data_IF_147772998650
#
_entry.id   IF_147772998650
#
_cell.length_a   1.000
_cell.length_b   1.000
_cell.length_c   1.000
_cell.angle_alpha   90.00
_cell.angle_beta   90.00
_cell.angle_gamma   90.00
#
_symmetry.space_group_name_H-M   'P 1'
#
loop_
_entity.id
_entity.type
_entity.pdbx_description
1 polymer ?
#
# COMPACT_ATOMS: atom_id res chain seq x y z
N UNK A 1 23.07 -29.31 27.03
CA UNK A 1 22.02 -28.94 26.70
C UNK A 1 21.57 -29.23 25.44
N UNK A 2 20.63 -29.67 25.11
CA UNK A 2 20.02 -29.77 23.91
C UNK A 2 19.54 -28.46 23.24
N UNK A 3 20.48 -28.21 22.20
CA UNK A 3 19.87 -26.82 21.20
C UNK A 3 18.44 -27.32 21.09
N UNK A 4 17.28 -25.63 21.69
CA UNK A 4 15.81 -26.25 20.88
C UNK A 4 15.71 -26.18 19.41
N UNK A 5 14.92 -26.73 19.23
CA UNK A 5 14.69 -26.92 17.78
C UNK A 5 14.31 -26.02 17.20
N UNK A 6 14.94 -25.62 15.87
CA UNK A 6 15.04 -24.67 14.97
C UNK A 6 13.13 -24.53 14.19
N UNK A 7 12.86 -23.37 14.27
CA UNK A 7 11.33 -23.82 13.77
C UNK A 7 11.75 -23.00 12.30
N UNK A 8 11.62 -24.01 11.42
CA UNK A 8 11.03 -23.72 9.92
C UNK A 8 10.21 -23.12 9.61
N UNK A 9 9.51 -22.05 8.47
CA UNK A 9 8.48 -20.98 8.59
C UNK A 9 8.76 -20.71 6.95
N UNK A 10 7.52 -21.34 6.60
CA UNK A 10 7.66 -20.98 5.17
C UNK A 10 6.64 -20.14 4.56
N UNK A 11 6.70 -18.35 4.00
CA UNK A 11 6.43 -17.71 3.96
C UNK A 11 5.52 -16.97 2.30
N UNK A 12 4.03 -17.77 1.87
CA UNK A 12 4.15 -17.50 0.48
C UNK A 12 3.61 -15.74 0.33
N UNK A 13 3.94 -15.21 -0.33
CA UNK A 13 3.26 -13.62 -0.48
C UNK A 13 2.81 -13.48 -2.25
N UNK A 14 1.99 -12.45 -2.55
CA UNK A 14 1.63 -12.62 -3.64
C UNK A 14 0.16 -11.56 -4.10
N UNK A 15 0.30 -10.50 -4.72
CA UNK A 15 -0.43 -9.31 -5.64
C UNK A 15 -1.18 -10.51 -6.80
N UNK A 16 -2.64 -10.70 -6.36
CA UNK A 16 -2.79 -11.55 -7.00
C UNK A 16 -4.28 -11.09 -8.46
N UNK A 17 -4.01 -9.60 -8.47
CA UNK A 17 -4.24 -8.49 -9.72
C UNK A 17 -5.95 -9.10 -9.93
N UNK A 18 -7.27 -10.09 -8.68
CA UNK A 18 -8.01 -10.31 -9.05
C UNK A 18 -8.95 -9.12 -9.37
N UNK A 19 -8.73 -7.60 -10.30
CA UNK A 19 -9.99 -7.00 -10.22
C UNK A 19 -10.93 -7.39 -11.05
N UNK A 20 -12.17 -7.17 -10.77
CA UNK A 20 -13.15 -7.46 -11.00
C UNK A 20 -13.57 -7.09 -12.68
N UNK A 21 -13.65 -7.45 -14.02
CA UNK A 21 -13.80 -6.91 -14.80
C UNK A 21 -12.50 -6.76 -16.04
N UNK A 22 -11.70 -6.23 -15.00
CA UNK A 22 -10.69 -5.63 -15.71
C UNK A 22 -9.40 -7.05 -15.69
N UNK A 23 -8.98 -7.56 -15.15
CA UNK A 23 -8.05 -8.59 -14.90
C UNK A 23 -8.10 -9.75 -15.88
N UNK A 24 -7.39 -10.02 -16.70
CA UNK A 24 -7.30 -11.34 -17.76
C UNK A 24 -7.60 -12.79 -16.89
N UNK A 25 -8.42 -13.34 -17.40
CA UNK A 25 -7.90 -14.91 -16.96
C UNK A 25 -8.36 -15.04 -15.64
N UNK A 26 -9.17 -14.05 -14.93
CA UNK A 26 -9.03 -14.04 -13.40
C UNK A 26 -9.24 -15.23 -12.40
N UNK A 27 -10.27 -15.56 -12.36
CA UNK A 27 -11.07 -17.13 -12.47
C UNK A 27 -10.27 -18.18 -12.33
N UNK A 28 -9.20 -18.59 -13.65
CA UNK A 28 -9.02 -19.44 -13.85
C UNK A 28 -7.37 -19.38 -13.42
N UNK A 29 -6.65 -18.18 -12.69
CA UNK A 29 -5.47 -17.87 -11.96
C UNK A 29 -6.15 -18.08 -10.17
N UNK A 30 -7.08 -17.38 -9.96
CA UNK A 30 -7.41 -17.61 -8.37
C UNK A 30 -7.79 -19.39 -8.31
N UNK A 31 -7.80 -20.10 -9.13
CA UNK A 31 -8.26 -21.53 -9.03
C UNK A 31 -6.69 -22.38 -9.04
N UNK A 32 -5.46 -21.87 -9.72
CA UNK A 32 -4.65 -22.26 -9.67
C UNK A 32 -3.67 -21.35 -8.67
N UNK A 33 -4.03 -20.46 -8.55
CA UNK A 33 -2.89 -19.89 -6.82
C UNK A 33 -3.34 -21.31 -5.60
N UNK A 34 -4.99 -21.21 -5.76
CA UNK A 34 -5.26 -22.10 -4.51
C UNK A 34 -4.92 -23.81 -5.13
N UNK A 35 -4.80 -24.03 -6.00
CA UNK A 35 -3.89 -25.35 -6.46
C UNK A 35 -2.35 -25.23 -5.76
N UNK A 36 -1.66 -24.42 -6.01
CA UNK A 36 -0.52 -24.52 -5.71
C UNK A 36 -0.23 -24.16 -4.44
N UNK A 37 -1.44 -23.27 -3.57
CA UNK A 37 -1.56 -23.14 -2.14
C UNK A 37 -0.93 -24.42 -1.40
N UNK A 38 -2.07 -25.40 -2.11
CA UNK A 38 -2.42 -26.55 -1.34
C UNK A 38 -1.63 -27.49 -1.49
N UNK A 39 -0.59 -27.63 -2.91
CA UNK A 39 0.16 -28.38 -3.48
C UNK A 39 1.80 -28.38 -2.30
N UNK A 40 2.27 -27.15 -2.34
CA UNK A 40 3.12 -26.59 -2.23
C UNK A 40 3.50 -26.28 -0.25
N UNK A 41 2.14 -26.74 0.36
CA UNK A 41 1.96 -26.57 1.87
C UNK A 41 2.60 -25.59 2.66
N UNK A 42 2.72 -24.52 1.81
CA UNK A 42 3.02 -23.35 2.75
C UNK A 42 2.38 -23.05 4.20
N UNK A 43 3.30 -21.92 5.07
CA UNK A 43 2.69 -22.11 6.94
C UNK A 43 1.72 -21.02 6.66
N UNK A 44 1.68 -19.53 5.84
CA UNK A 44 1.40 -18.74 5.34
C UNK A 44 1.43 -18.42 4.48
N UNK A 45 0.16 -17.87 3.84
CA UNK A 45 -0.06 -16.93 2.73
C UNK A 45 -0.76 -15.40 2.86
N UNK A 46 0.30 -14.68 2.50
CA UNK A 46 -0.50 -13.54 2.44
C UNK A 46 -0.65 -12.75 1.19
N UNK A 47 -1.88 -12.56 0.93
CA UNK A 47 -2.53 -12.43 -0.78
C UNK A 47 -2.98 -10.61 -0.40
N UNK A 48 -2.30 -10.21 -1.73
CA UNK A 48 -2.90 -8.90 -1.91
C UNK A 48 -3.60 -8.93 -3.32
N UNK A 49 -4.53 -7.85 -3.67
CA UNK A 49 -5.71 -7.77 -4.55
C UNK A 49 -6.73 -9.26 -4.77
N UNK A 50 -7.11 -9.49 -3.69
CA UNK A 50 -8.50 -10.40 -3.83
C UNK A 50 -9.42 -9.45 -3.48
N UNK A 51 -9.62 -8.34 -4.57
CA UNK A 51 -10.89 -7.97 -4.55
C UNK A 51 -12.52 -8.35 -4.19
N UNK A 52 -12.68 -9.58 -4.88
CA UNK A 52 -14.17 -10.32 -4.53
C UNK A 52 -14.44 -10.91 -3.46
N UNK A 53 -15.10 -10.84 -2.28
CA UNK A 53 -15.38 -11.38 -1.28
C UNK A 53 -15.96 -12.68 -1.97
N UNK A 54 -16.51 -13.24 -3.08
CA UNK A 54 -16.35 -14.47 -3.37
C UNK A 54 -15.50 -15.05 -4.23
N UNK A 55 -14.47 -14.50 -4.47
CA UNK A 55 -12.89 -14.92 -5.19
C UNK A 55 -11.91 -15.69 -3.94
N UNK A 56 -12.32 -14.42 -2.76
CA UNK A 56 -11.93 -15.19 -1.09
C UNK A 56 -12.32 -16.19 -0.55
N UNK A 57 -13.89 -16.27 -1.01
CA UNK A 57 -14.99 -17.71 -0.42
C UNK A 57 -14.47 -19.11 -1.29
N UNK A 58 -14.17 -18.30 -2.04
CA UNK A 58 -13.79 -19.65 -2.69
C UNK A 58 -12.48 -20.20 -2.32
N UNK A 59 -11.16 -19.50 -2.62
CA UNK A 59 -10.34 -20.06 -1.80
C UNK A 59 -10.35 -19.86 -0.63
N UNK A 60 -11.16 -19.88 -0.11
CA UNK A 60 -10.90 -20.29 1.65
C UNK A 60 -11.70 -21.70 1.96
N UNK A 61 -13.01 -21.85 0.55
CA UNK A 61 -13.44 -23.71 0.66
C UNK A 61 -12.13 -24.12 0.29
N UNK A 62 -11.63 -24.12 -0.92
CA UNK A 62 -10.65 -24.79 -1.05
C UNK A 62 -9.50 -25.17 -0.47
N UNK A 63 -8.79 -24.43 0.25
CA UNK A 63 -7.66 -24.16 1.56
C UNK A 63 -8.19 -24.52 2.53
N UNK A 64 -9.53 -24.65 2.81
CA UNK A 64 -9.79 -25.27 4.22
C UNK A 64 -9.22 -26.81 4.94
N UNK A 65 -8.69 -27.39 3.98
CA UNK A 65 -7.80 -28.56 4.59
C UNK A 65 -6.78 -28.53 5.19
N UNK A 66 -5.49 -27.51 4.53
CA UNK A 66 -4.55 -27.44 4.71
C UNK A 66 -4.43 -26.05 5.33
N UNK A 67 -5.41 -24.87 5.10
CA UNK A 67 -5.14 -23.08 6.11
C UNK A 67 -6.40 -23.65 6.62
N UNK A 68 -6.46 -24.10 7.72
CA UNK A 68 -7.73 -24.13 8.63
C UNK A 68 -8.33 -22.30 9.09
N UNK A 69 -7.74 -21.52 8.80
CA UNK A 69 -7.25 -20.36 9.81
C UNK A 69 -7.08 -19.38 8.11
N UNK A 70 -8.18 -18.01 8.36
CA UNK A 70 -7.79 -17.26 7.25
C UNK A 70 -8.54 -15.60 7.72
N UNK A 71 -8.12 -15.22 7.21
CA UNK A 71 -8.68 -13.87 7.67
C UNK A 71 -8.82 -12.63 6.18
N UNK A 72 -10.10 -12.26 5.69
CA UNK A 72 -10.47 -10.98 5.03
C UNK A 72 -10.08 -10.13 5.53
N UNK A 73 -9.40 -9.01 4.96
CA UNK A 73 -9.43 -7.43 5.82
C UNK A 73 -10.81 -6.46 4.79
N UNK A 74 -11.74 -6.04 5.17
CA UNK A 74 -12.94 -5.56 4.70
C UNK A 74 -12.45 -3.51 5.15
N UNK A 75 -12.26 -3.34 3.62
CA UNK A 75 -11.99 -1.61 3.63
C UNK A 75 -12.41 -0.71 2.93
N UNK A 76 -12.39 0.41 2.82
CA UNK A 76 -13.39 0.98 1.44
C UNK A 76 -14.84 0.97 1.02
N UNK A 77 -14.54 1.31 -0.25
CA UNK A 77 -15.55 1.03 -0.72
C UNK A 77 -15.49 -0.73 -1.96
N UNK A 78 -14.80 -0.61 -2.23
CA UNK A 78 -14.45 -2.02 -2.79
C UNK A 78 -13.84 -3.01 -2.32
N UNK A 79 -13.02 -3.02 -1.34
CA UNK A 79 -12.20 -3.75 -0.46
C UNK A 79 -11.08 -3.36 -0.28
N UNK A 80 -10.22 -3.96 0.32
CA UNK A 80 -8.81 -3.91 0.73
C UNK A 80 -8.05 -4.57 -0.29
N UNK A 81 -8.57 -5.55 -1.01
CA UNK A 81 -8.04 -6.74 -1.44
C UNK A 81 -6.99 -7.28 -0.57
N UNK A 82 -6.67 -7.38 0.66
CA UNK A 82 -6.22 -7.76 1.63
C UNK A 82 -6.65 -9.22 2.34
N UNK A 83 -5.74 -10.48 2.16
CA UNK A 83 -6.47 -11.64 3.09
C UNK A 83 -4.76 -12.49 3.47
N UNK A 84 -5.31 -13.24 4.52
CA UNK A 84 -4.66 -14.28 5.15
C UNK A 84 -4.73 -15.36 5.18
N UNK A 85 -4.02 -16.80 5.30
CA UNK A 85 -4.31 -17.92 4.84
C UNK A 85 -3.10 -18.38 5.82
N UNK A 86 -3.59 -19.06 6.69
CA UNK A 86 -2.77 -19.41 7.88
C UNK A 86 -2.61 -21.14 8.34
N UNK A 87 -1.77 -22.07 8.71
CA UNK A 87 -2.00 -23.40 9.28
C UNK A 87 -2.35 -23.24 10.59
N UNK A 88 -1.84 -21.81 11.09
CA UNK A 88 -1.92 -21.79 12.69
C UNK A 88 -2.82 -21.65 12.96
N UNK A 89 -3.47 -21.41 13.75
CA UNK A 89 -4.90 -20.72 14.66
C UNK A 89 -4.63 -18.59 14.79
N UNK A 90 -5.11 -17.89 14.07
CA UNK A 90 -5.19 -16.44 13.97
C UNK A 90 -5.36 -15.85 15.55
N UNK A 91 -5.00 -15.89 16.42
CA UNK A 91 -5.26 -15.48 18.30
C UNK A 91 -6.13 -14.01 17.70
N UNK A 92 -5.05 -13.07 16.99
CA UNK A 92 -6.30 -11.84 16.88
C UNK A 92 -5.67 -10.95 15.88
N UNK A 93 -6.74 -9.74 15.18
CA UNK A 93 -7.13 -9.54 13.59
C UNK A 93 -7.14 -7.52 13.98
N UNK A 94 -5.86 -7.00 13.38
CA UNK A 94 -6.17 -5.54 13.18
C UNK A 94 -5.56 -5.19 11.84
N UNK A 95 -7.07 -3.97 11.73
CA UNK A 95 -6.81 -3.36 10.17
C UNK A 95 -6.37 -1.72 10.46
N UNK A 96 -5.55 -1.37 9.97
CA UNK A 96 -5.52 -0.06 9.80
C UNK A 96 -5.19 0.26 8.09
N UNK A 97 -6.75 1.28 7.91
CA UNK A 97 -6.61 2.00 7.11
C UNK A 97 -6.26 3.14 6.58
N UNK A 98 -5.27 3.58 5.35
CA UNK A 98 -4.04 4.83 5.19
C UNK A 98 -4.80 5.70 5.11
N UNK A 99 -4.04 7.06 5.63
CA UNK A 99 -5.00 8.61 5.32
C UNK A 99 -5.01 8.95 3.97
N UNK A 100 -4.20 8.37 3.07
CA UNK A 100 -3.91 9.12 1.66
C UNK A 100 -4.16 7.80 0.51
N UNK A 101 -5.00 7.90 -0.14
CA UNK A 101 -5.14 6.94 -1.38
C UNK A 101 -5.65 7.41 -2.50
N UNK A 102 -5.19 8.46 -2.52
CA UNK A 102 -4.58 8.85 -4.34
C UNK A 102 -5.95 10.01 -4.43
N UNK A 103 -6.48 10.54 -5.76
CA UNK A 103 -7.39 11.23 -6.08
C UNK A 103 -8.87 10.50 -6.27
N UNK A 104 -9.62 11.29 -5.94
CA UNK A 104 -11.29 10.24 -6.39
C UNK A 104 -11.62 10.74 -7.31
N UNK A 105 -11.26 11.99 -8.34
CA UNK A 105 -11.35 12.25 -9.59
C UNK A 105 -10.35 11.49 -10.72
N UNK A 106 -9.74 10.81 -10.25
CA UNK A 106 -8.84 9.93 -10.77
C UNK A 106 -9.08 8.69 -11.23
N UNK A 107 -10.44 8.43 -11.75
CA UNK A 107 -11.11 7.34 -12.17
C UNK A 107 -10.67 5.94 -13.09
N UNK A 108 -9.29 6.34 -13.42
CA UNK A 108 -8.58 5.01 -13.95
C UNK A 108 -7.42 4.84 -13.06
N UNK A 109 -7.35 5.60 -12.10
CA UNK A 109 -6.17 5.13 -10.71
C UNK A 109 -6.89 4.74 -9.86
N UNK A 110 -7.39 3.18 -9.36
CA UNK A 110 -8.14 2.93 -8.85
C UNK A 110 -8.28 2.75 -6.70
N UNK A 111 -7.15 3.29 -6.56
CA UNK A 111 -6.40 2.78 -5.48
C UNK A 111 -7.41 3.85 -4.68
N UNK A 112 -8.29 5.03 -4.94
CA UNK A 112 -8.81 5.81 -3.83
C UNK A 112 -10.11 5.27 -3.36
N UNK A 113 -10.77 4.29 -4.40
CA UNK A 113 -11.74 3.33 -3.78
C UNK A 113 -11.73 2.18 -3.37
N UNK A 114 -10.16 1.81 -3.20
CA UNK A 114 -9.94 0.38 -2.57
C UNK A 114 -9.95 0.60 -0.89
N UNK A 115 -9.31 1.97 -0.60
CA UNK A 115 -8.57 2.16 0.75
C UNK A 115 -7.93 1.11 1.48
N UNK A 116 -6.73 1.57 0.66
CA UNK A 116 -5.36 0.89 0.79
C UNK A 116 -5.45 0.96 2.38
N UNK A 117 -4.56 0.04 2.69
CA UNK A 117 -4.47 -0.23 4.68
C UNK A 117 -3.34 -1.68 4.83
N UNK A 118 -2.98 -1.90 5.69
CA UNK A 118 -2.03 -2.82 6.31
C UNK A 118 -3.01 -3.44 7.31
N UNK A 119 -3.55 -5.14 7.04
CA UNK A 119 -3.86 -6.30 8.05
C UNK A 119 -2.72 -6.70 9.08
N UNK A 120 -2.78 -6.87 10.36
CA UNK A 120 -2.13 -7.49 11.32
C UNK A 120 -3.30 -8.41 11.52
N UNK A 121 -1.69 -10.08 11.55
CA UNK A 121 -2.74 -11.52 12.04
C UNK A 121 -1.51 -11.47 12.97
N UNK A 122 -2.22 -12.05 14.66
CA UNK A 122 -1.18 -12.35 15.42
C UNK A 122 -1.56 -13.42 15.28
N UNK A 123 -0.10 -14.64 15.26
CA UNK A 123 -0.48 -16.28 15.23
C UNK A 123 0.34 -16.58 15.97
N UNK A 124 0.51 -17.84 17.09
CA UNK A 124 1.39 -18.03 17.89
C UNK A 124 1.97 -19.46 17.05
N UNK A 125 3.05 -20.03 16.68
CA UNK A 125 3.48 -21.16 16.80
C UNK A 125 4.85 -21.42 17.23
N UNK A 126 4.40 -23.33 17.37
CA UNK A 126 5.53 -23.55 18.71
C UNK A 126 5.92 -22.69 19.47
N UNK A 127 5.28 -22.26 20.33
CA UNK A 127 5.20 -21.05 21.46
C UNK A 127 6.03 -19.54 21.22
N UNK A 128 6.01 -19.37 20.35
CA UNK A 128 6.76 -18.07 19.19
C UNK A 128 5.36 -17.16 19.02
N UNK A 129 5.54 -16.10 19.06
CA UNK A 129 4.33 -15.26 19.19
C UNK A 129 4.32 -14.36 17.86
N UNK A 130 3.82 -14.37 16.72
CA UNK A 130 4.14 -13.94 15.64
C UNK A 130 3.19 -12.71 15.44
N UNK A 131 3.53 -11.78 14.62
CA UNK A 131 3.13 -10.40 14.14
C UNK A 131 3.12 -10.60 12.67
N UNK A 132 2.24 -11.15 12.16
CA UNK A 132 2.60 -10.98 10.67
C UNK A 132 1.09 -9.47 9.79
N UNK A 133 1.70 -8.85 9.25
CA UNK A 133 1.41 -7.78 8.21
C UNK A 133 0.95 -8.06 7.08
N UNK A 134 0.23 -7.88 6.43
CA UNK A 134 -0.12 -7.81 4.75
C UNK A 134 -0.55 -6.72 4.73
N UNK A 135 -0.40 -5.84 3.68
CA UNK A 135 -0.09 -4.98 2.71
C UNK A 135 0.12 -4.51 1.14
N UNK A 136 -0.71 -3.31 0.94
CA UNK A 136 -0.38 -3.38 -0.31
C UNK A 136 -0.28 -1.35 -0.59
N UNK A 137 0.38 -1.07 -0.82
CA UNK A 137 0.51 0.51 -0.96
C UNK A 137 -0.29 0.94 -1.90
N UNK A 138 -0.05 1.83 -2.41
CA UNK A 138 -0.60 3.26 -3.63
C UNK A 138 0.12 2.56 -4.94
N UNK A 139 -0.22 2.33 -6.13
CA UNK A 139 0.35 2.30 -7.64
C UNK A 139 1.20 3.34 -7.63
N UNK A 140 2.34 2.89 -8.42
CA UNK A 140 3.22 3.98 -8.93
C UNK A 140 2.27 3.60 -10.58
N UNK A 141 1.95 4.87 -10.97
CA UNK A 141 1.35 4.87 -12.51
C UNK A 141 2.49 5.16 -13.14
N UNK A 142 3.64 6.29 -12.70
CA UNK A 142 4.59 6.66 -13.64
C UNK A 142 5.71 7.32 -13.35
N UNK A 143 7.02 6.33 -12.89
CA UNK A 143 8.31 6.73 -13.12
C UNK A 143 8.33 7.97 -13.10
N UNK A 144 8.42 8.68 -14.08
CA UNK A 144 9.09 10.15 -14.51
C UNK A 144 8.10 11.16 -13.75
N UNK A 145 6.76 10.95 -14.02
CA UNK A 145 6.00 11.98 -13.70
C UNK A 145 4.86 11.58 -12.24
N UNK A 146 5.72 11.50 -11.07
CA UNK A 146 4.97 10.15 -9.96
C UNK A 146 3.86 11.50 -9.06
N UNK A 147 2.55 11.92 -9.20
CA UNK A 147 1.78 12.78 -8.59
C UNK A 147 1.93 12.15 -7.14
N UNK A 148 1.99 10.88 -7.10
CA UNK A 148 1.54 10.08 -6.14
C UNK A 148 2.59 9.46 -4.79
N UNK A 149 3.93 9.85 -5.22
CA UNK A 149 4.99 9.90 -4.22
C UNK A 149 4.62 10.15 -2.48
N UNK A 150 4.49 11.45 -2.39
CA UNK A 150 3.68 11.88 -1.19
C UNK A 150 2.85 11.08 -0.71
N UNK A 151 1.80 10.28 -1.54
CA UNK A 151 1.09 9.31 -0.77
C UNK A 151 1.82 8.09 -0.20
N UNK A 152 2.49 7.58 -1.00
CA UNK A 152 3.14 6.53 -0.84
C UNK A 152 4.13 6.89 0.71
N UNK A 153 4.57 7.78 0.26
CA UNK A 153 5.37 8.45 1.60
C UNK A 153 4.73 8.56 2.94
N UNK A 154 3.25 8.72 2.66
CA UNK A 154 2.64 9.04 4.06
C UNK A 154 2.27 7.80 4.60
N UNK A 155 1.71 7.10 3.51
CA UNK A 155 1.46 5.09 4.09
C UNK A 155 2.69 4.81 4.41
N UNK A 156 3.52 4.59 3.91
CA UNK A 156 5.39 4.28 4.19
C UNK A 156 5.32 4.55 5.76
N UNK A 157 5.10 5.20 6.03
CA UNK A 157 5.45 6.09 7.65
C UNK A 157 4.47 5.64 8.29
N UNK A 158 3.57 6.00 8.21
CA UNK A 158 2.00 5.57 8.86
C UNK A 158 2.06 3.71 9.12
N UNK A 159 2.46 3.27 7.99
CA UNK A 159 3.06 1.17 7.91
C UNK A 159 3.51 1.37 9.06
N UNK A 160 5.16 1.87 8.94
CA UNK A 160 6.40 2.26 9.80
C UNK A 160 5.82 2.39 11.16
N UNK A 161 5.06 3.21 11.80
CA UNK A 161 4.50 3.53 12.86
C UNK A 161 3.75 2.29 13.68
N UNK A 162 2.54 2.00 12.72
CA UNK A 162 1.51 1.01 12.92
C UNK A 162 2.71 0.11 13.39
N UNK A 163 3.26 -0.62 12.66
CA UNK A 163 4.14 -2.00 13.00
C UNK A 163 5.09 -2.01 14.46
N UNK A 164 5.36 -0.29 14.55
CA UNK A 164 6.58 -0.35 15.83
C UNK A 164 5.98 -0.29 16.96
N UNK A 165 4.31 0.06 16.89
CA UNK A 165 3.10 0.27 17.87
C UNK A 165 2.76 -0.49 18.29
N UNK A 166 2.61 -1.72 17.46
CA UNK A 166 1.66 -2.95 17.45
C UNK A 166 2.46 -4.07 17.63
N UNK A 167 3.80 -3.89 17.19
CA UNK A 167 4.69 -5.16 17.25
C UNK A 167 5.54 -5.93 18.87
N UNK A 168 5.14 -4.74 19.88
CA UNK A 168 6.21 -4.81 20.68
C UNK A 168 6.15 -5.87 21.64
N UNK A 169 4.91 -6.57 21.72
CA UNK A 169 4.84 -7.96 22.70
C UNK A 169 5.18 -9.33 21.48
N UNK A 170 5.52 -9.06 19.96
CA UNK A 170 5.87 -10.24 19.23
C UNK A 170 7.17 -10.54 19.11
N UNK A 171 7.19 -11.88 19.25
CA UNK A 171 8.95 -12.49 19.25
C UNK A 171 9.49 -12.35 17.90
N UNK A 172 8.57 -12.42 16.85
CA UNK A 172 9.07 -12.45 15.49
C UNK A 172 8.07 -11.86 14.58
N UNK A 173 7.99 -10.77 13.62
CA UNK A 173 7.95 -9.90 12.71
C UNK A 173 7.86 -9.94 11.85
N UNK A 174 6.91 -10.55 11.15
CA UNK A 174 7.02 -10.41 9.43
C UNK A 174 6.01 -9.32 8.61
N UNK A 175 6.43 -9.11 7.90
CA UNK A 175 5.82 -8.07 6.98
C UNK A 175 5.66 -9.08 5.16
N UNK A 176 4.48 -8.87 4.78
CA UNK A 176 4.37 -9.34 3.29
C UNK A 176 3.32 -8.55 2.75
N UNK A 177 3.82 -7.90 1.34
CA UNK A 177 3.07 -7.30 0.48
C UNK A 177 3.88 -6.68 -0.54
N UNK A 178 2.94 -6.44 -1.99
CA UNK A 178 2.78 -5.46 -2.88
C UNK A 178 3.32 -3.64 -1.82
N UNK A 179 4.83 -3.48 -1.83
CA UNK A 179 5.03 -2.24 -1.64
C UNK A 179 5.24 -1.07 -2.48
N UNK A 180 4.84 -1.56 -3.76
CA UNK A 180 5.03 -0.42 -5.21
C UNK A 180 6.01 0.71 -5.02
N UNK A 181 7.01 0.28 -4.62
CA UNK A 181 8.06 0.92 -4.67
C UNK A 181 9.46 -0.17 -4.73
N UNK A 182 10.37 0.78 -5.37
CA UNK A 182 11.69 -0.13 -5.40
C UNK A 182 12.57 -0.23 -4.51
N UNK A 183 13.70 -1.17 -4.18
CA UNK A 183 14.33 -1.13 -2.95
C UNK A 183 15.19 0.03 -1.87
N UNK A 184 15.56 1.19 -3.40
CA UNK A 184 16.66 2.01 -3.10
C UNK A 184 15.39 3.39 -2.79
N UNK A 185 14.11 3.31 -3.21
CA UNK A 185 13.73 4.21 -3.29
C UNK A 185 13.18 4.79 -1.61
N UNK A 186 13.07 6.05 -1.45
CA UNK A 186 12.74 6.56 -0.20
C UNK A 186 11.72 5.81 0.98
N UNK A 187 10.87 5.56 0.51
CA UNK A 187 9.99 4.98 1.18
C UNK A 187 10.57 3.45 1.74
N UNK A 188 10.85 3.01 1.14
CA UNK A 188 11.64 1.47 1.34
C UNK A 188 12.63 1.51 2.66
N UNK A 189 13.69 2.11 1.94
CA UNK A 189 14.72 2.92 2.90
C UNK A 189 13.77 3.53 4.28
N UNK A 190 12.61 4.14 4.73
CA UNK A 190 12.60 4.59 5.27
C UNK A 190 11.34 3.73 6.33
N UNK A 191 11.18 2.76 5.37
CA UNK A 191 10.27 1.81 6.48
C UNK A 191 11.18 0.76 6.78
N UNK A 192 11.91 0.70 6.44
CA UNK A 192 13.02 -0.59 6.58
C UNK A 192 13.81 0.21 7.83
N UNK A 193 14.66 1.12 7.87
CA UNK A 193 15.37 2.11 9.07
C UNK A 193 14.68 2.17 10.12
N UNK A 194 12.72 2.52 9.76
CA UNK A 194 12.46 2.92 11.25
C UNK A 194 12.01 1.94 11.62
N UNK A 195 11.43 0.71 11.39
CA UNK A 195 10.99 -0.63 11.59
C UNK A 195 11.99 -1.35 11.85
N UNK A 196 13.30 -1.49 11.71
CA UNK A 196 14.46 -2.03 11.82
C UNK A 196 14.21 -3.51 11.08
N UNK A 197 13.17 -3.80 10.05
CA UNK A 197 12.63 -4.64 9.15
C UNK A 197 13.74 -4.90 8.25
N UNK A 198 14.55 -6.54 7.93
CA UNK A 198 15.17 -6.50 6.92
C UNK A 198 14.48 -7.30 6.01
N UNK A 199 15.28 -7.52 5.02
CA UNK A 199 14.89 -8.15 3.58
C UNK A 199 15.10 -9.37 3.26
N UNK A 200 14.35 -10.09 3.31
CA UNK A 200 14.61 -11.65 2.84
C UNK A 200 15.13 -11.71 1.61
N UNK A 201 14.96 -11.25 0.26
CA UNK A 201 16.00 -11.05 -0.15
C UNK A 201 17.29 -11.09 -0.72
N UNK A 202 17.07 -9.57 0.24
CA UNK A 202 18.91 -8.88 1.00
C UNK A 202 19.60 -9.94 1.80
N UNK A 203 18.85 -10.59 2.46
CA UNK A 203 19.44 -11.84 3.69
C UNK A 203 19.65 -13.11 3.03
N UNK A 204 18.87 -13.71 2.28
CA UNK A 204 18.43 -15.35 1.89
C UNK A 204 20.03 -15.72 1.62
N UNK A 205 20.04 -16.97 1.61
CA UNK A 205 21.29 -17.63 1.60
C UNK A 205 21.33 -18.02 0.43
N UNK A 206 19.90 -18.75 -0.15
CA UNK A 206 19.97 -18.89 -1.42
C UNK A 206 19.10 -18.72 -2.11
N UNK A 207 18.89 -17.63 -3.61
CA UNK A 207 17.68 -17.10 -4.12
C UNK A 207 17.49 -18.03 -5.21
N UNK A 208 16.51 -18.29 -5.96
CA UNK A 208 15.77 -18.89 -7.37
C UNK A 208 14.58 -18.34 -7.98
N UNK A 209 15.39 -17.78 -8.58
CA UNK A 209 13.28 -17.12 -9.16
C UNK A 209 14.29 -15.89 -10.57
N UNK A 210 13.73 -14.69 -10.45
CA UNK A 210 13.88 -13.41 -11.81
C UNK A 210 14.87 -13.21 -11.08
N UNK A 211 15.26 -12.10 -11.73
CA UNK A 211 16.87 -11.57 -11.68
C UNK A 211 16.64 -10.49 -11.20
N UNK A 212 17.62 -9.74 -9.95
CA UNK A 212 17.52 -8.99 -8.56
C UNK A 212 16.14 -9.33 -7.95
N UNK A 213 15.56 -10.28 -8.12
CA UNK A 213 14.34 -10.41 -7.42
C UNK A 213 13.10 -9.54 -8.19
N UNK A 214 12.95 -9.71 -9.20
CA UNK A 214 12.11 -8.54 -9.98
C UNK A 214 10.85 -9.31 -9.70
N UNK A 215 9.66 -9.04 -9.12
CA UNK A 215 8.39 -9.24 -9.00
C UNK A 215 7.45 -8.91 -10.50
N UNK A 216 7.45 -7.68 -11.08
CA UNK A 216 7.04 -7.30 -12.58
C UNK A 216 8.02 -7.50 -13.08
N UNK A 217 8.14 -8.46 -14.32
CA UNK A 217 8.86 -8.43 -15.11
C UNK A 217 8.57 -8.70 -16.85
N UNK A 218 9.33 -8.25 -17.84
CA UNK A 218 8.80 -8.14 -19.12
C UNK A 218 8.21 -9.05 -19.76
N UNK A 219 8.57 -10.78 -19.42
CA UNK A 219 8.29 -11.68 -19.99
C UNK A 219 6.95 -12.46 -19.32
N UNK A 220 6.36 -11.74 -18.69
CA UNK A 220 5.20 -11.78 -17.90
C UNK A 220 4.37 -11.26 -18.81
N UNK A 221 2.85 -12.16 -19.55
CA UNK A 221 2.16 -11.47 -20.58
C UNK A 221 1.14 -10.48 -20.19
N UNK A 222 0.81 -10.19 -18.70
CA UNK A 222 0.01 -9.71 -18.18
C UNK A 222 0.40 -8.28 -17.67
N UNK A 223 1.90 -8.05 -17.58
CA UNK A 223 2.04 -7.32 -17.10
C UNK A 223 2.25 -5.96 -18.19
N UNK A 224 2.18 -4.37 -17.87
CA UNK A 224 2.05 -3.70 -19.26
C UNK A 224 3.45 -3.01 -19.57
N UNK A 225 3.98 -3.56 -20.85
CA UNK A 225 5.57 -3.30 -20.76
C UNK A 225 5.49 -1.67 -21.29
N UNK A 226 4.69 -0.28 -21.40
CA UNK A 226 4.84 0.88 -21.13
C UNK A 226 5.58 1.10 -19.94
N UNK A 227 5.16 0.56 -18.48
CA UNK A 227 5.51 0.77 -17.41
C UNK A 227 6.84 0.47 -17.14
N UNK A 228 7.14 -0.90 -17.80
CA UNK A 228 8.83 -1.73 -18.19
C UNK A 228 9.94 -0.86 -18.43
N UNK A 229 9.31 0.03 -19.72
CA UNK A 229 10.49 1.05 -20.31
C UNK A 229 11.65 1.36 -19.36
N UNK A 230 11.62 1.72 -18.42
CA UNK A 230 12.61 2.12 -17.86
C UNK A 230 13.79 1.26 -16.99
N UNK A 231 13.18 -0.15 -17.36
CA UNK A 231 13.10 -1.07 -16.06
C UNK A 231 13.31 -2.60 -17.27
N UNK A 232 14.15 -2.32 -17.89
CA UNK A 232 14.38 -3.55 -18.57
C UNK A 232 14.68 -4.85 -18.41
N UNK A 233 14.85 -5.13 -16.91
CA UNK A 233 14.82 -6.44 -16.18
C UNK A 233 14.05 -6.85 -15.42
N UNK A 234 12.95 -6.15 -15.09
CA UNK A 234 11.99 -5.88 -14.54
C UNK A 234 11.68 -5.05 -13.39
N UNK A 235 10.79 -4.63 -12.59
CA UNK A 235 10.91 -4.07 -11.24
C UNK A 235 10.65 -5.00 -9.68
N UNK A 236 11.26 -4.30 -8.86
CA UNK A 236 10.93 -5.35 -7.81
C UNK A 236 10.35 -4.62 -6.77
N UNK A 237 9.06 -4.53 -6.40
CA UNK A 237 7.95 -4.20 -5.65
C UNK A 237 7.18 -4.89 -4.34
N UNK A 238 7.48 -6.30 -4.62
CA UNK A 238 6.89 -7.15 -3.74
C UNK A 238 7.94 -7.84 -2.36
N UNK A 239 7.52 -8.20 -1.31
CA UNK A 239 8.45 -8.46 -0.34
C UNK A 239 7.64 -8.87 1.10
N UNK A 240 8.58 -10.15 1.07
CA UNK A 240 8.76 -10.47 3.16
C UNK A 240 9.98 -9.47 3.35
N UNK A 241 9.18 -9.07 4.46
CA UNK A 241 10.57 -8.20 5.49
C UNK A 241 10.25 -8.97 6.82
N UNK A 242 11.22 -9.23 7.94
CA UNK A 242 11.32 -9.49 8.69
C UNK A 242 12.71 -8.94 10.11
N UNK A 243 11.88 -8.91 11.31
CA UNK A 243 12.39 -8.93 12.69
C UNK A 243 12.40 -10.08 13.78
N UNK A 244 13.29 -10.07 14.66
CA UNK A 244 13.13 -10.92 15.76
C UNK A 244 13.56 -10.32 16.94
N UNK A 245 12.59 -10.24 17.93
CA UNK A 245 13.20 -9.24 19.42
C UNK A 245 14.55 -10.07 20.06
N UNK A 246 15.15 -9.57 20.98
CA UNK A 246 16.82 -10.50 21.63
C UNK A 246 16.65 -11.49 22.06
N UNK A 247 14.96 -11.85 22.14
CA UNK A 247 15.45 -13.74 22.22
C UNK A 247 15.46 -14.22 21.26
N UNK A 248 15.48 -13.89 20.02
CA UNK A 248 14.73 -14.89 19.52
C UNK A 248 15.59 -14.65 17.30
N UNK A 249 16.28 -15.32 16.87
CA UNK A 249 17.19 -14.91 15.91
C UNK A 249 16.05 -15.36 14.91
N UNK A 250 16.13 -14.80 13.62
CA UNK A 250 15.57 -15.50 12.18
C UNK A 250 16.72 -14.82 11.19
N UNK A 251 16.26 -16.07 10.77
CA UNK A 251 17.76 -16.14 9.25
C UNK A 251 16.52 -16.55 8.02
N UNK A 252 16.98 -15.56 6.64
CA UNK A 252 16.23 -16.33 5.59
C UNK A 252 17.25 -17.51 5.25
N UNK A 253 16.77 -18.56 4.90
CA UNK A 253 17.80 -20.23 4.72
C UNK A 253 17.50 -19.43 2.92
N UNK A 254 16.46 -19.43 2.52
CA UNK A 254 15.69 -19.62 0.76
C UNK A 254 14.96 -18.41 0.67
N UNK A 255 14.91 -17.70 -0.08
CA UNK A 255 13.84 -16.76 -1.24
C UNK A 255 14.06 -17.33 -2.59
N UNK A 256 12.64 -17.96 -2.83
CA UNK A 256 12.41 -17.66 -4.73
C UNK A 256 11.33 -16.58 -4.80
N UNK A 257 11.28 -16.60 -6.34
CA UNK A 257 10.07 -15.45 -6.98
C UNK A 257 9.47 -17.35 -8.16
N UNK A 258 8.25 -17.09 -8.09
CA UNK A 258 8.08 -17.46 -9.50
C UNK A 258 9.01 -16.92 -10.79
N UNK A 259 8.76 -17.48 -11.79
CA UNK A 259 9.37 -17.09 -13.31
C UNK A 259 8.38 -16.73 -14.58
N UNK A 260 7.29 -16.31 -14.33
CA UNK A 260 6.10 -16.66 -15.12
C UNK A 260 5.24 -17.39 -15.38
N UNK A 261 5.16 -18.13 -16.44
CA UNK A 261 4.16 -19.48 -16.16
C UNK A 261 4.12 -20.30 -15.04
N UNK A 262 2.63 -20.89 -14.32
CA UNK A 262 2.77 -21.92 -13.33
C UNK A 262 3.35 -23.15 -13.22
N UNK A 263 3.83 -23.88 -12.71
CA UNK A 263 4.08 -25.44 -13.01
C UNK A 263 2.90 -25.98 -13.79
N UNK A 264 2.82 -26.35 -15.27
CA UNK A 264 2.22 -27.53 -15.81
C UNK A 264 0.86 -26.76 -16.06
N UNK A 265 1.12 -25.49 -16.55
CA UNK A 265 0.38 -24.10 -17.32
C UNK A 265 0.62 -23.33 -17.86
N UNK A 266 0.07 -22.54 -18.94
CA UNK A 266 0.93 -21.81 -19.78
C UNK A 266 0.12 -20.61 -19.42
N UNK A 267 0.35 -20.09 -18.54
CA UNK A 267 -0.59 -18.74 -17.67
C UNK A 267 0.63 -18.52 -16.36
N UNK A 268 0.80 -17.04 -16.01
CA UNK A 268 1.39 -16.67 -14.85
C UNK A 268 0.27 -16.79 -14.02
N UNK A 269 0.69 -16.94 -12.42
CA UNK A 269 -0.51 -16.36 -11.28
C UNK A 269 -1.13 -14.72 -11.54
N UNK A 270 -0.45 -14.03 -11.70
CA UNK A 270 -0.49 -12.75 -11.74
C UNK A 270 0.14 -12.48 -12.72
N UNK A 271 0.38 -10.96 -13.00
CA UNK A 271 1.02 -9.94 -13.83
C UNK A 271 2.43 -9.66 -12.54
N UNK A 272 2.01 -10.58 -11.12
CA UNK A 272 3.25 -9.80 -10.30
C UNK A 272 3.89 -11.44 -9.92
N UNK A 273 4.92 -11.59 -10.13
CA UNK A 273 5.38 -12.99 -9.41
C UNK A 273 5.64 -13.51 -8.04
N UNK A 274 5.13 -14.08 -7.75
CA UNK A 274 4.96 -14.66 -6.16
C UNK A 274 5.98 -14.63 -5.46
N UNK A 275 6.20 -13.83 -4.51
CA UNK A 275 7.54 -14.34 -3.32
C UNK A 275 7.53 -14.95 -2.52
N UNK A 276 8.50 -16.18 -2.20
CA UNK A 276 8.29 -17.37 -1.34
C UNK A 276 9.60 -17.22 -0.08
N UNK A 277 9.32 -17.12 0.96
CA UNK A 277 10.77 -16.96 2.14
C UNK A 277 10.31 -18.43 2.87
N UNK A 278 11.55 -19.18 3.16
CA UNK A 278 12.05 -20.10 3.60
C UNK A 278 12.64 -19.52 5.13
N UNK A 279 12.26 -18.96 6.41
CA UNK A 279 12.88 -18.35 7.51
C UNK A 279 13.20 -19.32 8.48
N UNK A 280 14.09 -19.25 9.61
CA UNK A 280 14.18 -20.54 10.61
C UNK A 280 14.29 -19.36 11.78
N UNK A 281 14.02 -19.87 12.64
CA UNK A 281 13.87 -19.13 13.71
C UNK A 281 14.50 -19.84 14.65
N UNK A 282 15.22 -19.43 15.67
CA UNK A 282 15.62 -19.89 16.93
C UNK A 282 15.50 -19.16 18.05
N UNK A 283 15.81 -19.87 19.22
CA UNK A 283 15.65 -18.93 20.94
C UNK A 283 17.18 -19.10 20.84
N UNK A 284 17.32 -17.05 21.28
CA UNK A 284 18.84 -17.13 21.44
C UNK A 284 18.67 -16.95 22.99
N UNK A 285 19.84 -17.30 23.68
CA UNK A 285 19.95 -16.66 25.00
C UNK A 285 20.44 -15.08 24.57
N UNK A 286 20.29 -14.05 25.88
CA UNK A 286 20.43 -13.10 25.83
C UNK A 286 21.52 -12.76 25.07
N UNK A 287 21.64 -11.58 23.78
CA UNK A 287 22.74 -10.96 23.49
C UNK A 287 22.68 -9.33 23.49
N UNK A 288 24.04 -9.16 24.14
CA UNK A 288 24.67 -7.69 24.22
C UNK A 288 24.05 -6.65 23.08
N UNK A 289 23.87 -5.32 23.65
CA UNK A 289 23.24 -4.28 22.42
C UNK A 289 23.98 -4.07 21.67
N UNK A 290 23.47 -3.84 20.39
CA UNK A 290 24.33 -3.30 19.53
C UNK A 290 24.16 -1.93 19.35
N UNK A 291 25.43 -1.25 18.92
CA UNK A 291 26.01 -0.18 18.89
C UNK A 291 24.63 1.01 18.17
N UNK A 292 24.65 1.67 18.85
CA UNK A 292 23.01 2.60 17.67
C UNK A 292 23.49 4.11 16.84
N UNK A 293 24.71 4.13 16.95
CA UNK A 293 25.10 5.84 17.00
C UNK A 293 25.40 5.98 15.27
N UNK A 294 25.75 4.87 14.22
CA UNK A 294 25.80 4.83 12.79
C UNK A 294 24.68 4.85 12.17
N UNK A 295 23.40 4.27 12.85
CA UNK A 295 22.29 3.72 12.16
C UNK A 295 21.30 4.61 12.73
N UNK A 296 21.21 5.56 13.74
CA UNK A 296 20.32 6.63 13.58
C UNK A 296 20.72 8.23 12.48
N UNK A 297 22.28 8.00 12.24
CA UNK A 297 22.23 9.46 11.65
C UNK A 297 21.51 8.98 9.68
N UNK A 298 22.31 7.60 9.20
CA UNK A 298 21.48 7.21 8.15
C UNK A 298 19.92 7.25 8.06
N UNK A 299 19.00 6.61 9.15
CA UNK A 299 18.06 7.08 8.69
C UNK A 299 17.83 8.40 9.38
N UNK A 300 18.36 9.10 10.13
CA UNK A 300 17.83 10.71 10.07
C UNK A 300 17.91 11.65 8.44
N UNK A 301 18.93 10.86 7.47
CA UNK A 301 18.94 11.43 5.91
C UNK A 301 17.83 10.99 5.49
N UNK A 302 17.30 9.55 5.84
CA UNK A 302 16.12 8.93 5.13
C UNK A 302 14.70 10.00 5.48
N UNK A 303 15.39 10.00 6.92
CA UNK A 303 13.74 10.99 7.16
C UNK A 303 13.72 12.90 6.60
N UNK A 304 14.62 12.74 6.60
CA UNK A 304 14.72 13.93 5.89
C UNK A 304 14.24 14.18 4.29
N UNK A 305 15.00 13.57 3.78
CA UNK A 305 14.59 13.34 2.15
C UNK A 305 13.05 12.73 2.08
N UNK A 306 12.46 12.12 2.72
CA UNK A 306 10.90 11.98 2.93
C UNK A 306 10.48 12.81 3.22
N UNK A 307 10.39 13.54 4.19
CA UNK A 307 9.96 14.64 4.56
C UNK A 307 9.78 15.56 3.78
N UNK A 308 11.10 15.94 2.46
CA UNK A 308 11.29 16.57 1.79
C UNK A 308 10.08 16.46 0.74
N UNK A 309 10.11 15.38 0.00
CA UNK A 309 9.07 15.04 -1.08
C UNK A 309 7.59 15.03 -0.66
N UNK A 310 7.51 14.77 0.72
CA UNK A 310 5.73 15.38 1.58
C UNK A 310 5.60 16.68 1.36
N UNK A 311 7.03 17.44 1.86
CA UNK A 311 6.68 18.68 1.59
C UNK A 311 6.31 19.59 0.16
N UNK A 312 7.37 18.66 -0.55
CA UNK A 312 6.70 19.07 -2.05
C UNK A 312 4.99 18.88 -2.30
N UNK A 313 4.95 17.59 -2.31
CA UNK A 313 3.34 17.13 -2.10
C UNK A 313 2.27 18.17 -1.56
N UNK A 314 2.74 18.61 -0.23
CA UNK A 314 2.18 19.66 0.24
C UNK A 314 1.35 20.72 0.47
N UNK A 315 3.38 21.54 -0.92
CA UNK A 315 3.06 22.83 -1.11
C UNK A 315 1.82 22.52 -2.58
N UNK A 316 1.93 21.18 -2.99
CA UNK A 316 1.18 20.95 -4.81
C UNK A 316 -0.42 21.14 -4.12
N UNK A 317 -0.70 20.26 -2.75
CA UNK A 317 -1.93 20.16 -2.26
C UNK A 317 -2.73 21.46 -1.90
N UNK A 318 -1.68 22.52 -1.62
CA UNK A 318 -2.08 23.81 -1.01
C UNK A 318 -2.58 24.39 -2.05
N UNK A 319 -1.77 24.39 -3.39
CA UNK A 319 -1.72 24.98 -4.65
C UNK A 319 -3.02 25.05 -4.87
N UNK A 320 -3.48 23.18 -5.07
CA UNK A 320 -4.95 22.71 -5.50
C UNK A 320 -5.98 23.00 -5.14
N UNK A 321 -5.85 23.03 -3.45
CA UNK A 321 -7.21 23.97 -2.38
C UNK A 321 -7.45 25.19 -2.75
N UNK A 322 -6.22 25.81 -2.96
CA UNK A 322 -6.48 27.42 -3.45
C UNK A 322 -7.40 27.83 -4.87
N UNK A 323 -6.47 26.56 -5.44
CA UNK A 323 -7.23 27.06 -6.91
C UNK A 323 -8.76 26.36 -7.26
N UNK A 324 -9.17 25.48 -6.48
CA UNK A 324 -10.51 24.40 -6.19
C UNK A 324 -11.40 25.91 -5.49
N UNK A 325 -10.60 26.54 -4.47
CA UNK A 325 -11.42 27.65 -3.77
C UNK A 325 -11.67 28.59 -4.10
N UNK A 326 -10.74 29.31 -5.07
CA UNK A 326 -10.93 30.47 -5.75
C UNK A 326 -12.01 29.66 -6.99
N UNK A 327 -12.19 28.85 -7.54
CA UNK A 327 -13.22 28.53 -8.37
C UNK A 327 -14.70 28.54 -8.17
N UNK A 328 -14.50 27.91 -6.85
CA UNK A 328 -16.13 28.09 -6.02
C UNK A 328 -16.08 29.01 -5.94
N UNK A 329 -15.92 30.30 -4.94
CA UNK A 329 -15.82 31.73 -5.12
C UNK A 329 -16.46 32.40 -6.44
N UNK A 330 -15.93 31.99 -7.59
CA UNK A 330 -15.60 32.69 -9.03
C UNK A 330 -17.29 32.24 -9.00
N UNK A 331 -17.62 31.02 -8.69
CA UNK A 331 -19.15 30.61 -9.46
C UNK A 331 -20.02 30.93 -8.72
N UNK A 332 -19.71 30.94 -7.16
CA UNK A 332 -20.81 31.44 -6.23
C UNK A 332 -20.63 33.04 -6.65
N UNK A 333 -20.29 34.09 -6.85
CA UNK A 333 -20.16 35.35 -7.32
C UNK A 333 -21.02 35.28 -8.39
N UNK A 334 -20.96 34.59 -9.94
CA UNK A 334 -21.50 34.53 -10.60
C UNK A 334 -23.10 33.72 -10.33
N UNK A 335 -23.50 33.01 -9.51
CA UNK A 335 -24.73 32.94 -9.32
C UNK A 335 -25.73 34.16 -8.37
N UNK A 336 -24.61 34.82 -7.77
CA UNK A 336 -25.34 36.04 -6.90
C UNK A 336 -25.43 36.82 -7.95
N UNK A 337 -24.51 37.69 -8.74
CA UNK A 337 -24.85 38.22 -9.98
C UNK A 337 -26.14 38.05 -10.74
N UNK A 338 -26.05 37.04 -10.99
CA UNK A 338 -27.42 36.29 -12.08
C UNK A 338 -28.74 36.49 -11.35
N UNK A 339 -28.59 36.19 -9.76
CA UNK A 339 -30.12 36.25 -8.96
C UNK A 339 -30.19 37.65 -8.87
N UNK A 340 -29.48 38.84 -8.46
CA UNK A 340 -29.25 40.10 -8.83
C UNK A 340 -29.49 40.33 -9.47
N UNK A 341 -29.38 39.98 -11.15
CA UNK A 341 -29.77 40.80 -11.90
C UNK A 341 -31.03 40.21 -12.52
N UNK A 342 -31.57 38.48 -11.91
CA UNK A 342 -33.29 38.16 -12.08
C UNK A 342 -34.38 38.89 -11.37
N UNK A 343 -33.75 39.21 -10.29
CA UNK A 343 -34.57 40.08 -9.15
C UNK A 343 -34.90 41.34 -9.65
N UNK A 344 -33.80 42.08 -10.40
CA UNK A 344 -33.54 43.73 -10.62
C UNK A 344 -34.88 43.43 -11.66
N UNK A 345 -34.77 42.78 -12.48
CA UNK A 345 -36.04 42.31 -13.92
C UNK A 345 -37.35 42.26 -13.29
N UNK A 346 -37.78 41.42 -11.98
CA UNK A 346 -38.78 41.29 -11.63
C UNK A 346 -38.85 42.16 -10.57
N UNK A 347 -38.29 43.07 -10.56
CA UNK A 347 -38.38 44.45 -9.41
C UNK A 347 -38.90 45.67 -10.62
N UNK A 348 -39.06 45.06 -11.99
CA UNK A 348 -39.17 46.28 -12.87
C UNK A 348 -38.25 47.37 -13.33
N UNK A 349 -36.41 47.18 -12.54
CA UNK A 349 -35.44 47.83 -12.57
C UNK A 349 -34.86 47.35 -13.61
N UNK A 350 -35.18 46.64 -15.05
CA UNK A 350 -34.22 45.96 -15.48
C UNK A 350 -34.81 46.54 -17.08
N UNK A 351 -33.78 47.32 -18.24
CA UNK A 351 -34.16 46.74 -19.50
C UNK A 351 -34.40 45.85 -20.17
N UNK A 352 -34.97 46.07 -21.31
CA UNK A 352 -35.56 44.55 -22.10
C UNK A 352 -33.86 43.78 -21.74
N UNK A 353 -34.48 42.11 -21.87
CA UNK A 353 -33.58 41.84 -21.09
C UNK A 353 -32.57 41.63 -21.93
N UNK A 354 -31.16 41.70 -21.61
CA UNK A 354 -30.37 41.34 -22.23
C UNK A 354 -29.17 40.41 -23.03
N UNK A 355 -30.02 39.44 -22.34
CA UNK A 355 -29.67 38.13 -22.79
C UNK A 355 -30.83 36.91 -23.07
N UNK A 356 -30.90 36.01 -23.61
CA UNK A 356 -31.80 35.04 -24.30
C UNK A 356 -32.31 34.28 -22.33
N UNK A 357 -33.12 34.31 -21.98
CA UNK A 357 -33.62 33.37 -21.06
C UNK A 357 -33.13 31.86 -21.00
N UNK A 358 -32.65 31.18 -21.99
CA UNK A 358 -32.09 30.34 -22.00
C UNK A 358 -30.61 29.63 -21.81
N UNK A 359 -29.93 31.06 -21.91
CA UNK A 359 -28.40 31.32 -22.39
C UNK A 359 -28.10 31.75 -20.41
N UNK A 360 -29.32 32.26 -20.07
CA UNK A 360 -28.63 33.04 -18.48
C UNK A 360 -29.47 31.78 -18.06
N UNK A 361 -30.40 30.79 -18.05
CA UNK A 361 -30.47 29.76 -17.44
C UNK A 361 -29.26 28.82 -17.21
N UNK A 362 -28.52 28.53 -18.68
CA UNK A 362 -27.68 27.42 -19.19
C UNK A 362 -26.58 27.70 -18.17
N UNK A 363 -26.19 29.42 -18.05
CA UNK A 363 -25.18 29.55 -17.35
C UNK A 363 -25.12 29.55 -15.76
N UNK A 364 -26.15 29.40 -15.05
CA UNK A 364 -26.03 29.42 -13.99
C UNK A 364 -25.98 28.10 -13.54
N UNK A 365 -27.13 26.88 -14.52
CA UNK A 365 -26.93 25.51 -14.79
C UNK A 365 -25.11 25.38 -14.51
N UNK A 366 -24.45 25.38 -15.13
CA UNK A 366 -22.86 25.87 -15.14
C UNK A 366 -22.49 26.13 -14.30
N UNK A 367 -22.51 27.19 -14.19
CA UNK A 367 -22.01 28.14 -12.71
C UNK A 367 -22.15 27.20 -11.35
N UNK A 368 -23.50 26.55 -11.33
CA UNK A 368 -24.01 25.51 -10.40
C UNK A 368 -22.86 24.56 -10.20
N UNK A 369 -22.58 23.84 -11.29
CA UNK A 369 -21.90 22.23 -11.53
C UNK A 369 -20.61 22.88 -11.36
N UNK A 370 -20.23 23.98 -11.31
CA UNK A 370 -18.77 24.11 -11.24
C UNK A 370 -18.56 24.56 -9.85
N UNK A 371 -19.27 25.55 -9.20
CA UNK A 371 -19.88 25.58 -8.04
C UNK A 371 -19.60 24.08 -6.51
N UNK A 372 -20.53 23.41 -7.28
CA UNK A 372 -20.03 21.98 -6.31
C UNK A 372 -18.94 21.23 -6.70
N UNK A 373 -18.43 20.83 -7.99
CA UNK A 373 -17.52 20.34 -8.51
C UNK A 373 -16.07 20.90 -7.47
N UNK A 374 -15.94 22.40 -7.72
CA UNK A 374 -14.73 23.27 -7.01
C UNK A 374 -14.70 22.96 -5.38
N UNK A 375 -15.94 23.33 -4.88
CA UNK A 375 -15.88 22.76 -3.54
C UNK A 375 -15.82 21.64 -3.28
N UNK A 376 -16.39 20.59 -4.05
CA UNK A 376 -15.80 19.39 -3.55
C UNK A 376 -13.81 18.55 -3.59
N UNK A 377 -13.39 19.40 -4.44
CA UNK A 377 -12.03 19.39 -4.70
C UNK A 377 -11.74 20.25 -3.59
N UNK A 378 -12.44 21.37 -3.35
CA UNK A 378 -11.66 22.20 -2.16
C UNK A 378 -11.84 21.27 -0.91
N UNK A 379 -12.58 20.76 -0.86
CA UNK A 379 -12.77 19.80 0.44
C UNK A 379 -11.75 18.45 0.66
N UNK A 380 -12.08 18.04 -0.82
CA UNK A 380 -10.96 16.96 -0.93
C UNK A 380 -9.42 17.49 -0.33
N UNK A 381 -8.78 18.20 -1.25
CA UNK A 381 -7.33 18.55 -0.61
C UNK A 381 -7.34 19.38 0.20
N UNK A 382 -8.43 20.03 1.28
CA UNK A 382 -8.13 20.43 2.76
C UNK A 382 -7.93 19.12 3.45
N UNK A 383 -8.45 17.81 3.40
CA UNK A 383 -7.87 16.84 4.08
C UNK A 383 -6.57 16.49 3.72
N UNK A 384 -6.53 16.37 2.64
CA UNK A 384 -5.32 16.00 1.54
C UNK A 384 -3.76 17.31 2.60
N UNK A 385 -4.33 18.36 2.55
CA UNK A 385 -3.29 19.60 3.67
C UNK A 385 -3.03 18.68 4.54
N UNK A 386 -4.06 18.27 4.93
CA UNK A 386 -4.22 18.10 6.60
C UNK A 386 -3.30 16.94 7.34
N UNK A 387 -3.49 16.17 6.25
CA UNK A 387 -2.60 14.39 6.55
C UNK A 387 -1.02 14.82 5.92
N UNK A 388 -1.04 15.64 4.62
CA UNK A 388 0.54 15.69 4.58
C UNK A 388 1.34 16.90 5.26
N UNK A 389 0.27 17.85 6.12
CA UNK A 389 0.90 18.45 6.95
C UNK A 389 1.49 17.85 8.60
N UNK A 390 0.10 17.36 8.74
CA UNK A 390 0.29 16.21 10.04
C UNK A 390 1.41 15.17 9.86
N UNK A 391 1.83 14.58 8.61
CA UNK A 391 3.16 13.69 8.58
C UNK A 391 4.06 14.37 8.72
N UNK A 392 4.50 15.53 8.02
CA UNK A 392 5.63 16.50 8.35
C UNK A 392 5.84 16.84 9.29
N UNK A 393 5.34 17.34 10.14
CA UNK A 393 5.42 17.42 11.67
C UNK A 393 5.78 16.34 12.72
N UNK A 394 5.38 15.02 12.08
CA UNK A 394 5.68 13.80 12.67
C UNK A 394 7.17 13.52 12.38
N UNK A 395 7.56 13.84 11.16
CA UNK A 395 8.96 13.57 10.62
C UNK A 395 10.05 13.96 11.21
N UNK A 396 9.45 15.61 11.21
CA UNK A 396 10.33 16.53 11.94
C UNK A 396 10.26 16.13 13.55
N UNK A 397 9.12 16.15 14.14
CA UNK A 397 9.33 15.24 15.51
C UNK A 397 10.75 14.60 15.81
N UNK A 398 10.26 13.45 14.90
CA UNK A 398 11.52 11.87 14.89
C UNK A 398 12.69 12.63 14.58
N UNK A 399 13.32 13.49 13.84
CA UNK A 399 14.27 14.16 13.28
C UNK A 399 14.56 14.81 14.37
N UNK A 400 14.24 15.21 15.38
CA UNK A 400 14.46 16.17 16.49
C UNK A 400 15.39 14.86 17.65
N UNK A 401 14.02 13.70 17.79
CA UNK A 401 14.36 12.76 18.49
C UNK A 401 15.83 12.09 18.14
N UNK A 402 15.83 11.77 16.81
CA UNK A 402 17.20 11.21 16.08
C UNK A 402 18.39 11.82 16.28
N UNK A 403 18.49 13.54 16.51
CA UNK A 403 19.82 13.84 16.78
C UNK A 403 19.33 14.28 18.50
N UNK A 404 19.02 13.83 19.06
CA UNK A 404 19.18 13.94 20.88
C UNK A 404 19.80 12.89 20.83
N UNK A 405 20.20 12.00 20.43
CA UNK A 405 20.50 10.35 20.60
C UNK A 405 21.13 10.12 20.05
N UNK A 406 22.54 10.68 19.69
CA UNK A 406 23.87 10.26 19.13
C UNK A 406 24.40 9.31 19.51
#
# INVERSE_FOLDING_TARGET
>A
MEREPTLRLRVFDLNCWAIRYLSKRRQERIRLIGDTLRRESFDLALLQEVWSEQDYSDLRVKLASCYPFSHYFRSGVIGSGLCVFSRFPILDTLLYQYSLNGYPYMLQHGDWFCGKSVGLVIVKISGIIFNVYVTHLHAEYCREKDAYLPHRLVQAWELAQFIRHTSKAADVVLLGGDLNMHPEDVGIRLLRGWTGLRDAFAEATHFEGCKNGCTLVPDNCFTDSSELLPFPLGIRIDYILYKATSSFTVKCEELKTTTGPAPGVDIPFSDHEAVMATLHIQRQGQAEGATLGTADAALADVVTEARTEVTVGLRAAQRQRYSSGRMAVLALLLLLLQAVAALGTLAGLGAEQPFPKLSFCLLAFLALGILVLSTGFHLFHTMEVKMLHGTEDQMWMALQALQKHP
#
